data_IF_836648324899
#
_entry.id   IF_836648324899
#
_cell.length_a   1.000
_cell.length_b   1.000
_cell.length_c   1.000
_cell.angle_alpha   90.00
_cell.angle_beta   90.00
_cell.angle_gamma   90.00
#
_symmetry.space_group_name_H-M   'P 1'
#
loop_
_entity.id
_entity.type
_entity.pdbx_description
1 polymer ?
#
# COMPACT_ATOMS: atom_id res chain seq x y z
N UNK A 1 -10.61 -7.05 22.68
CA UNK A 1 -10.41 -7.68 21.35
C UNK A 1 -11.87 -6.58 20.43
N UNK A 2 -11.53 -5.61 19.95
CA UNK A 2 -12.39 -5.15 19.24
C UNK A 2 -11.61 -4.34 17.99
N UNK A 3 -12.07 -3.65 16.84
CA UNK A 3 -11.85 -2.66 15.87
C UNK A 3 -11.75 -1.31 16.49
N UNK A 4 -10.96 -0.15 15.77
CA UNK A 4 -10.91 1.07 16.30
C UNK A 4 -12.18 1.91 16.42
N UNK A 5 -13.18 1.73 15.56
CA UNK A 5 -14.32 2.00 16.47
C UNK A 5 -15.03 1.96 15.16
N UNK A 6 -16.33 3.01 15.30
CA UNK A 6 -17.52 3.14 14.03
C UNK A 6 -16.99 2.95 12.69
N UNK A 7 -16.85 3.48 11.58
CA UNK A 7 -16.46 3.73 10.21
C UNK A 7 -15.25 2.52 10.50
N UNK A 8 -14.68 1.93 10.75
CA UNK A 8 -13.58 1.36 10.69
C UNK A 8 -13.37 -0.37 9.68
N UNK A 9 -13.58 -0.86 8.68
CA UNK A 9 -13.14 -1.77 8.60
C UNK A 9 -11.94 -2.80 8.59
N UNK A 10 -12.06 -3.91 8.78
CA UNK A 10 -10.74 -4.95 8.80
C UNK A 10 -10.59 -5.34 7.19
N UNK A 11 -8.99 -5.12 6.66
CA UNK A 11 -8.91 -5.75 5.47
C UNK A 11 -7.74 -6.66 5.36
N UNK A 12 -7.42 -6.46 6.08
CA UNK A 12 -6.32 -7.59 6.63
C UNK A 12 -5.54 -7.49 8.03
N UNK A 13 -4.67 -8.93 8.09
CA UNK A 13 -4.07 -9.22 9.49
C UNK A 13 -2.74 -8.56 9.71
N UNK A 14 -2.54 -7.76 10.74
CA UNK A 14 -1.54 -7.91 11.42
C UNK A 14 0.23 -8.25 10.91
N UNK A 15 -0.17 -9.44 10.87
CA UNK A 15 1.11 -10.54 10.71
C UNK A 15 1.61 -10.46 9.35
N UNK A 16 0.83 -10.04 8.63
CA UNK A 16 1.59 -9.13 7.54
C UNK A 16 3.34 -9.41 7.77
N UNK A 17 4.04 -9.76 7.80
CA UNK A 17 5.71 -9.71 7.65
C UNK A 17 5.54 -8.05 6.91
N UNK A 18 6.98 -7.57 7.74
CA UNK A 18 8.03 -6.33 7.40
C UNK A 18 8.16 -6.97 5.64
N UNK A 19 8.01 -5.89 4.57
CA UNK A 19 8.12 -6.63 3.28
C UNK A 19 7.16 -7.22 2.04
N UNK A 20 6.42 -7.63 3.09
CA UNK A 20 4.73 -8.33 3.04
C UNK A 20 3.89 -7.32 2.03
N UNK A 21 3.47 -7.89 0.69
CA UNK A 21 2.43 -7.37 0.33
C UNK A 21 0.88 -8.47 0.13
N UNK A 22 -0.04 -7.67 0.26
CA UNK A 22 -1.62 -8.58 0.00
C UNK A 22 -2.46 -7.46 -0.73
N UNK A 23 -3.41 -8.24 -1.57
CA UNK A 23 -3.99 -7.49 -2.19
C UNK A 23 -5.42 -7.77 -1.69
N UNK A 24 -6.40 -7.14 -1.81
CA UNK A 24 -7.70 -7.21 -0.80
C UNK A 24 -8.89 -6.22 -1.58
N UNK A 25 -10.22 -6.69 -1.35
CA UNK A 25 -10.94 -5.58 -1.90
C UNK A 25 -12.17 -4.95 -1.35
N UNK A 26 -12.89 -3.59 -1.16
CA UNK A 26 -13.34 -3.21 -0.56
C UNK A 26 -14.52 -2.37 -0.94
N UNK A 27 -16.08 -2.57 -1.54
CA UNK A 27 -17.02 -2.14 -2.12
C UNK A 27 -16.25 -1.94 -3.64
N UNK A 28 -16.23 -2.94 -4.22
CA UNK A 28 -15.47 -3.07 -5.53
C UNK A 28 -14.12 -2.23 -5.91
N UNK A 29 -13.34 -1.51 -4.55
CA UNK A 29 -12.19 -0.88 -5.14
C UNK A 29 -11.45 -1.81 -4.29
N UNK A 30 -10.33 -2.28 -5.52
CA UNK A 30 -9.51 -2.71 -5.14
C UNK A 30 -8.10 -2.46 -4.56
N UNK A 31 -7.64 -3.06 -3.57
CA UNK A 31 -6.71 -2.52 -2.79
C UNK A 31 -5.44 -3.65 -2.63
N UNK A 32 -4.03 -2.40 -2.24
CA UNK A 32 -2.94 -3.02 -2.02
C UNK A 32 -2.88 -3.15 -0.52
N UNK A 33 -2.48 -3.87 0.65
CA UNK A 33 -1.66 -4.17 1.71
C UNK A 33 -0.45 -4.26 1.70
N UNK A 34 0.55 -3.62 2.05
CA UNK A 34 1.97 -3.02 2.30
C UNK A 34 2.51 -3.28 3.71
N UNK A 35 3.56 -3.91 3.83
CA UNK A 35 4.18 -3.56 4.80
C UNK A 35 5.88 -3.23 4.70
N UNK A 36 5.99 -2.19 5.16
CA UNK A 36 7.54 -1.77 4.69
C UNK A 36 8.67 -2.57 5.00
N UNK A 37 9.75 -2.17 5.45
CA UNK A 37 10.89 -2.74 6.22
C UNK A 37 11.04 -2.71 7.25
N UNK A 38 10.37 -1.19 7.51
CA UNK A 38 10.87 -0.93 9.26
C UNK A 38 9.35 -1.55 10.02
N UNK A 39 8.42 -2.21 9.36
CA UNK A 39 7.59 -2.45 9.64
C UNK A 39 6.11 -1.46 10.08
N UNK A 40 6.22 -0.43 9.10
CA UNK A 40 5.08 0.40 9.20
C UNK A 40 3.55 -0.56 8.00
N UNK A 41 2.40 -0.59 8.12
CA UNK A 41 1.71 -0.83 7.75
C UNK A 41 1.13 0.00 6.66
N UNK A 42 0.72 -0.21 5.84
CA UNK A 42 0.16 0.79 4.28
C UNK A 42 -1.00 -0.14 3.86
N UNK A 43 -1.73 1.01 3.03
CA UNK A 43 -3.13 0.21 2.13
C UNK A 43 -3.31 1.63 1.28
N UNK A 44 -3.06 1.01 0.15
CA UNK A 44 -3.54 1.72 -1.18
C UNK A 44 -4.50 1.09 -2.05
N UNK A 45 -4.71 2.39 -3.09
CA UNK A 45 -4.95 1.74 -4.83
C UNK A 45 -4.04 0.94 -4.97
N UNK A 46 -4.57 -0.47 -5.49
CA UNK A 46 -4.13 -2.01 -5.71
C UNK A 46 -3.19 -1.66 -7.21
N UNK A 47 -3.96 -0.61 -8.38
CA UNK A 47 -3.26 -0.32 -9.71
C UNK A 47 -2.73 0.17 -9.69
N UNK A 48 -1.55 0.61 -10.53
CA UNK A 48 -0.37 1.40 -11.08
C UNK A 48 -0.99 2.51 -11.39
N UNK A 49 -0.77 3.83 -11.28
CA UNK A 49 -1.16 4.85 -12.14
C UNK A 49 -0.85 4.75 -13.27
N UNK A 50 0.30 4.39 -13.34
CA UNK A 50 1.26 4.35 -14.76
C UNK A 50 0.21 3.80 -15.65
N UNK A 51 0.05 2.44 -15.90
CA UNK A 51 -0.35 1.34 -16.39
C UNK A 51 -1.41 0.26 -16.13
N UNK A 52 -1.90 0.51 -14.91
CA UNK A 52 -2.72 0.06 -14.18
C UNK A 52 -2.41 -1.38 -13.94
N UNK A 53 -1.03 -1.99 -13.64
CA UNK A 53 -0.54 -3.20 -13.05
C UNK A 53 -1.26 -3.38 -11.67
N UNK A 54 -1.37 -4.64 -11.24
CA UNK A 54 -1.89 -4.78 -9.83
C UNK A 54 -0.90 -4.93 -9.20
N UNK A 55 -0.62 -3.41 -8.06
CA UNK A 55 0.91 -4.15 -7.10
C UNK A 55 0.55 -5.14 -6.27
N UNK A 56 -0.33 -5.88 -5.58
CA UNK A 56 -0.25 -7.14 -4.99
C UNK A 56 0.43 -8.20 -5.85
N UNK A 57 0.20 -8.13 -7.14
CA UNK A 57 0.82 -9.53 -7.77
C UNK A 57 2.28 -8.57 -8.96
N UNK A 58 1.90 -7.72 -9.09
CA UNK A 58 3.21 -6.66 -9.58
C UNK A 58 4.02 -5.89 -8.90
N UNK A 59 4.11 -6.18 -7.65
CA UNK A 59 4.86 -5.16 -7.06
C UNK A 59 5.95 -5.82 -5.91
N UNK A 60 6.92 -5.54 -5.29
CA UNK A 60 7.61 -5.59 -4.10
C UNK A 60 7.79 -4.63 -3.01
N UNK A 61 8.25 -4.44 -2.14
CA UNK A 61 8.41 -3.85 -1.11
C UNK A 61 10.04 -3.61 -0.85
N UNK A 62 9.89 -2.06 -0.84
CA UNK A 62 12.31 -1.86 -0.89
C UNK A 62 12.09 -0.71 -0.05
N UNK A 63 12.87 -1.15 1.10
CA UNK A 63 12.64 -0.25 2.53
C UNK A 63 11.69 0.26 2.38
N UNK A 64 11.34 1.70 2.54
CA UNK A 64 9.82 2.47 2.77
C UNK A 64 9.07 2.73 1.90
N UNK A 65 9.06 1.97 0.55
CA UNK A 65 8.49 1.83 -0.45
C UNK A 65 7.71 0.79 -1.41
N UNK A 66 6.74 0.64 -2.25
CA UNK A 66 6.36 -0.06 -2.74
C UNK A 66 6.79 0.20 -4.26
N UNK A 67 7.33 -0.86 -4.68
CA UNK A 67 7.72 -0.68 -6.08
C UNK A 67 6.78 -1.55 -7.40
N UNK A 68 6.31 -0.73 -8.03
CA UNK A 68 5.53 -1.28 -9.35
C UNK A 68 6.77 -2.30 -9.83
N UNK A 69 6.90 -3.82 -10.11
CA UNK A 69 7.92 -4.65 -10.71
C UNK A 69 7.83 -4.32 -12.40
N UNK A 70 6.88 -3.88 -12.79
CA UNK A 70 6.86 -3.49 -14.34
C UNK A 70 7.35 -2.57 -14.83
N UNK A 71 7.81 -1.40 -13.71
CA UNK A 71 8.00 -0.07 -14.71
C UNK A 71 8.84 0.62 -14.28
N UNK A 72 9.12 0.50 -12.79
CA UNK A 72 9.98 0.37 -11.25
C UNK A 72 9.01 2.10 -10.58
N UNK A 73 8.05 2.48 -11.17
CA UNK A 73 7.56 3.27 -10.10
C UNK A 73 7.44 2.81 -8.78
N UNK A 74 8.46 3.76 -7.69
CA UNK A 74 8.31 3.98 -6.75
C UNK A 74 6.88 4.45 -5.73
N UNK A 75 6.72 4.13 -4.49
CA UNK A 75 5.71 5.13 -3.96
C UNK A 75 6.06 4.70 -2.67
N UNK A 76 5.86 6.23 -1.63
CA UNK A 76 6.09 6.40 -0.51
C UNK A 76 4.75 5.85 0.22
N UNK A 77 5.07 5.60 1.41
CA UNK A 77 3.99 5.30 2.56
C UNK A 77 2.84 6.31 2.60
N UNK A 78 2.66 7.78 2.18
CA UNK A 78 2.33 8.67 1.56
C UNK A 78 1.52 8.78 0.53
N UNK A 79 1.80 7.80 -0.46
CA UNK A 79 1.64 7.58 -1.96
C UNK A 79 2.77 8.15 -2.86
N UNK A 80 3.48 9.12 -2.49
CA UNK A 80 3.90 10.32 -3.68
C UNK A 80 4.84 8.98 -4.72
N UNK A 81 4.41 8.59 -5.92
CA UNK A 81 5.09 8.33 -6.39
C UNK A 81 6.10 9.28 -7.34
N UNK A 82 7.44 8.32 -7.80
CA UNK A 82 8.64 8.53 -8.36
C UNK A 82 9.24 7.76 -8.70
N UNK A 83 10.24 7.64 -9.87
CA UNK A 83 10.47 7.30 -10.80
C UNK A 83 12.58 7.32 -10.54
N UNK A 84 13.36 6.19 -9.92
CA UNK A 84 14.57 6.16 -9.89
C UNK A 84 15.15 5.74 -11.26
N UNK A 85 16.29 6.36 -11.55
CA UNK A 85 16.86 6.21 -12.75
C UNK A 85 18.37 5.26 -12.51
N UNK A 86 18.73 4.80 -13.46
CA UNK A 86 20.39 4.02 -13.16
C UNK A 86 21.61 4.88 -12.62
N UNK A 87 21.46 6.14 -12.41
CA UNK A 87 22.51 7.74 -11.52
C UNK A 87 21.89 8.03 -10.47
N UNK A 88 20.72 7.30 -9.75
CA UNK A 88 20.41 7.56 -8.50
C UNK A 88 19.05 9.04 -8.72
N UNK A 89 18.99 9.11 -9.64
CA UNK A 89 17.73 10.49 -9.77
C UNK A 89 16.78 10.11 -9.89
N UNK A 90 15.96 11.08 -8.96
CA UNK A 90 14.32 10.73 -8.91
C UNK A 90 13.48 11.67 -9.43
N UNK A 91 12.63 11.09 -10.34
CA UNK A 91 12.03 11.76 -11.15
C UNK A 91 10.37 11.76 -10.50
N UNK A 92 9.73 12.68 -10.26
CA UNK A 92 8.31 12.91 -9.50
C UNK A 92 7.56 12.18 -10.64
N UNK A 93 6.36 11.54 -10.04
CA UNK A 93 5.54 10.52 -11.14
C UNK A 93 4.30 11.22 -10.54
N UNK A 94 3.03 10.23 -11.10
CA UNK A 94 1.86 9.98 -10.36
C UNK A 94 1.52 9.44 -9.18
N UNK A 95 1.55 9.84 -8.18
CA UNK A 95 0.56 9.62 -6.88
C UNK A 95 0.02 8.27 -6.89
N UNK A 96 -0.06 7.50 -5.90
CA UNK A 96 -0.61 6.13 -5.39
C UNK A 96 -1.34 6.85 -4.41
N UNK A 97 -2.99 6.68 -4.49
CA UNK A 97 -3.98 7.14 -3.86
C UNK A 97 -4.07 6.11 -2.40
N UNK A 98 -3.56 6.82 -1.27
CA UNK A 98 -3.56 5.91 0.11
C UNK A 98 -4.79 6.02 0.90
N UNK A 99 -5.20 4.88 1.72
CA UNK A 99 -6.24 4.98 2.56
C UNK A 99 -5.74 4.64 4.32
N UNK A 100 -6.11 5.96 4.85
CA UNK A 100 -5.78 5.75 6.03
C UNK A 100 -5.85 4.77 6.84
N UNK A 101 -4.81 4.32 7.50
CA UNK A 101 -5.25 2.36 8.03
C UNK A 101 -4.61 2.45 9.39
N UNK A 102 -5.05 2.08 10.22
CA UNK A 102 -4.41 1.47 11.59
C UNK A 102 -4.13 0.13 11.99
N UNK A 103 -3.53 -0.43 12.55
CA UNK A 103 -2.81 -1.49 13.21
C UNK A 103 -3.23 -1.72 14.24
N UNK A 104 -4.59 -2.75 15.31
CA UNK A 104 -5.34 -2.62 15.90
C UNK A 104 -5.68 -4.58 15.78
N UNK A 105 -5.59 -4.60 17.38
CA UNK A 105 -6.22 -6.29 17.89
C UNK A 105 -6.12 -7.27 17.04
N UNK A 106 -4.83 -7.15 16.24
CA UNK A 106 -4.07 -8.20 15.00
C UNK A 106 -4.70 -8.05 13.72
N UNK A 107 -5.26 -6.48 13.66
CA UNK A 107 -5.90 -6.48 11.85
C UNK A 107 -4.74 -4.74 11.88
N UNK A 108 -5.19 -4.81 10.48
CA UNK A 108 -5.43 -3.70 9.64
C UNK A 108 -6.25 -3.71 9.22
N UNK A 109 -6.78 -2.09 9.72
CA UNK A 109 -7.88 -1.34 9.30
C UNK A 109 -7.93 -0.10 8.83
N UNK A 110 -9.02 -0.02 7.50
CA UNK A 110 -9.45 1.26 7.19
C UNK A 110 -10.32 2.09 7.52
N UNK A 111 -10.17 3.28 7.68
CA UNK A 111 -11.50 3.98 7.79
C UNK A 111 -12.57 3.93 6.22
N UNK A 112 -13.49 3.43 6.46
CA UNK A 112 -15.03 3.92 5.41
C UNK A 112 -15.70 4.65 5.76
N UNK A 113 -15.47 5.76 5.00
CA UNK A 113 -16.16 6.98 4.44
C UNK A 113 -17.74 6.70 4.96
N UNK A 114 -18.28 7.53 5.95
CA UNK A 114 -19.74 7.74 6.02
C UNK A 114 -20.63 8.64 5.35
#
# INVERSE_FOLDING_TARGET
>A
MGGPGEGWVRIGDSSLPAGGILGTTLADEDLVIWRSMAGTPCVAEARCPHQWSHLAGEGAVDGEELVCLTHLWRFTVDGEGWKENVSGRRDRKGDLAVRPCVERDGGIWVQVRG
#
